data_IF_677764092468
#
_entry.id   IF_677764092468
#
_cell.length_a   1.000
_cell.length_b   1.000
_cell.length_c   1.000
_cell.angle_alpha   90.00
_cell.angle_beta   90.00
_cell.angle_gamma   90.00
#
_symmetry.space_group_name_H-M   'P 1'
#
loop_
_entity.id
_entity.type
_entity.pdbx_description
1 polymer ?
#
# COMPACT_ATOMS: atom_id res chain seq x y z
N UNK A 1 -65.26 -1.52 12.17
CA UNK A 1 -63.61 -2.87 11.43
C UNK A 1 -64.38 -2.84 9.88
N UNK A 2 -63.13 -2.14 9.74
CA UNK A 2 -63.43 -1.78 7.77
C UNK A 2 -62.25 -3.09 7.11
N UNK A 3 -63.23 -4.12 6.74
CA UNK A 3 -62.21 -5.08 6.05
C UNK A 3 -62.06 -4.63 4.41
N UNK A 4 -61.10 -4.48 4.53
CA UNK A 4 -60.08 -4.24 3.20
C UNK A 4 -60.52 -5.79 1.93
N UNK A 5 -60.72 -5.57 1.07
CA UNK A 5 -60.88 -6.56 0.08
C UNK A 5 -59.74 -6.68 -0.75
N UNK A 6 -59.34 -7.73 -0.74
CA UNK A 6 -58.00 -8.10 -2.08
C UNK A 6 -58.37 -8.03 -2.83
N UNK A 7 -58.57 -7.08 -3.80
CA UNK A 7 -58.33 -7.58 -5.38
C UNK A 7 -57.45 -8.04 -5.92
N UNK A 8 -58.17 -8.60 -7.01
CA UNK A 8 -57.23 -9.77 -7.96
C UNK A 8 -56.22 -8.95 -8.53
N UNK A 9 -55.09 -9.43 -7.97
CA UNK A 9 -53.54 -8.56 -9.42
C UNK A 9 -53.70 -9.34 -10.43
N UNK A 10 -54.16 -8.49 -11.77
CA UNK A 10 -53.90 -8.87 -13.02
C UNK A 10 -52.64 -9.36 -13.44
N UNK A 11 -52.29 -10.54 -14.22
CA UNK A 11 -50.54 -10.21 -14.52
C UNK A 11 -50.61 -9.19 -15.19
N UNK A 12 -49.31 -8.77 -15.49
CA UNK A 12 -48.67 -7.69 -16.37
C UNK A 12 -48.70 -8.18 -17.76
N UNK A 13 -48.98 -7.63 -19.12
CA UNK A 13 -48.72 -8.01 -20.24
C UNK A 13 -47.34 -8.32 -20.06
N UNK A 14 -46.91 -9.37 -21.43
CA UNK A 14 -45.62 -9.59 -21.59
C UNK A 14 -44.71 -8.86 -22.32
N UNK A 15 -45.43 -7.75 -22.95
CA UNK A 15 -44.77 -6.51 -23.46
C UNK A 15 -44.23 -5.39 -22.53
N UNK A 16 -45.64 -5.42 -21.00
CA UNK A 16 -44.27 -4.62 -20.69
C UNK A 16 -43.35 -4.63 -19.40
N UNK A 17 -43.60 -6.53 -19.41
CA UNK A 17 -42.92 -6.83 -18.78
C UNK A 17 -41.41 -6.79 -19.28
N UNK A 18 -41.24 -7.06 -20.60
CA UNK A 18 -40.20 -6.83 -21.32
C UNK A 18 -39.43 -5.20 -21.35
N UNK A 19 -40.37 -4.32 -21.70
CA UNK A 19 -40.15 -3.11 -21.61
C UNK A 19 -39.25 -2.80 -20.08
N UNK A 20 -39.78 -3.16 -19.37
CA UNK A 20 -39.42 -2.90 -17.82
C UNK A 20 -38.24 -3.35 -17.66
N UNK A 21 -38.05 -4.93 -17.97
CA UNK A 21 -36.39 -5.73 -17.67
C UNK A 21 -35.41 -5.13 -18.77
N UNK A 22 -35.85 -4.01 -20.18
CA UNK A 22 -35.13 -3.37 -20.54
C UNK A 22 -34.37 -2.08 -20.14
N UNK A 23 -35.83 -1.73 -19.29
CA UNK A 23 -34.95 -0.26 -19.26
C UNK A 23 -33.97 -0.80 -17.67
N UNK A 24 -34.52 -2.07 -16.75
CA UNK A 24 -33.48 -1.98 -15.89
C UNK A 24 -32.26 -2.58 -16.59
N UNK A 25 -32.26 -3.24 -17.12
CA UNK A 25 -30.73 -3.41 -17.69
C UNK A 25 -29.52 -2.46 -18.30
N UNK A 26 -30.72 -1.65 -18.66
CA UNK A 26 -30.24 -0.09 -19.26
C UNK A 26 -29.69 0.86 -17.66
N UNK A 27 -30.39 0.90 -17.22
CA UNK A 27 -29.73 1.49 -15.57
C UNK A 27 -28.52 0.77 -15.43
N UNK A 28 -28.92 -0.80 -15.31
CA UNK A 28 -27.85 -1.62 -14.60
C UNK A 28 -26.31 -1.46 -15.24
N UNK A 29 -26.21 -1.64 -16.58
CA UNK A 29 -25.28 -1.39 -17.33
C UNK A 29 -24.80 -0.01 -17.62
N UNK A 30 -25.55 1.25 -17.10
CA UNK A 30 -24.87 2.34 -16.83
C UNK A 30 -24.12 2.47 -15.39
N UNK A 31 -24.99 1.66 -14.28
CA UNK A 31 -24.17 2.24 -13.38
C UNK A 31 -23.02 1.09 -12.74
N UNK A 32 -23.17 0.31 -13.72
CA UNK A 32 -21.82 -0.66 -13.70
C UNK A 32 -20.55 -0.20 -14.61
N UNK A 33 -21.02 0.60 -15.54
CA UNK A 33 -20.01 1.32 -16.31
C UNK A 33 -19.20 2.21 -15.53
N UNK A 34 -20.26 3.46 -14.92
CA UNK A 34 -19.70 4.04 -14.32
C UNK A 34 -19.16 4.08 -13.18
N UNK A 35 -19.30 2.64 -12.21
CA UNK A 35 -18.53 1.98 -11.39
C UNK A 35 -17.15 1.57 -11.75
N UNK A 36 -16.94 1.10 -12.66
CA UNK A 36 -16.04 0.39 -13.44
C UNK A 36 -15.13 1.72 -14.04
N UNK A 37 -15.39 2.43 -14.47
CA UNK A 37 -14.44 4.09 -15.03
C UNK A 37 -14.23 4.64 -14.08
N UNK A 38 -15.29 5.00 -13.26
CA UNK A 38 -14.27 5.47 -11.64
C UNK A 38 -13.13 4.74 -11.03
N UNK A 39 -13.22 3.37 -10.82
CA UNK A 39 -12.58 2.38 -10.37
C UNK A 39 -10.95 2.51 -11.22
N UNK A 40 -10.98 2.70 -12.31
CA UNK A 40 -10.07 2.80 -13.81
C UNK A 40 -9.22 3.93 -13.31
N UNK A 41 -9.87 5.02 -12.99
CA UNK A 41 -9.50 6.41 -13.12
C UNK A 41 -8.61 6.67 -11.64
N UNK A 42 -8.95 6.14 -10.55
CA UNK A 42 -8.29 6.21 -9.33
C UNK A 42 -7.09 5.42 -9.80
N UNK A 43 -7.33 3.91 -10.41
CA UNK A 43 -5.64 3.54 -10.03
C UNK A 43 -4.79 3.94 -11.57
N UNK A 44 -5.14 4.38 -12.18
CA UNK A 44 -4.12 5.64 -13.12
C UNK A 44 -3.97 6.43 -12.27
N UNK A 45 -4.81 7.01 -11.55
CA UNK A 45 -3.81 8.42 -10.46
C UNK A 45 -3.00 7.99 -9.70
N UNK A 46 -3.45 6.67 -8.86
CA UNK A 46 -2.44 6.06 -8.10
C UNK A 46 -1.48 5.51 -8.43
N UNK A 47 -1.33 4.83 -9.57
CA UNK A 47 -0.40 4.76 -10.23
C UNK A 47 0.73 5.64 -10.89
N UNK A 48 -0.06 6.87 -11.44
CA UNK A 48 1.31 8.02 -11.89
C UNK A 48 2.00 8.29 -10.57
N UNK A 49 0.71 8.77 -9.38
CA UNK A 49 1.89 8.95 -8.67
C UNK A 49 3.14 8.55 -7.84
N UNK A 50 2.57 7.43 -7.88
CA UNK A 50 3.63 6.52 -7.21
C UNK A 50 4.94 6.09 -8.39
N UNK A 51 4.34 6.50 -9.93
CA UNK A 51 6.16 6.30 -10.63
C UNK A 51 6.92 7.64 -10.29
N UNK A 52 5.57 8.87 -10.12
CA UNK A 52 6.51 10.00 -10.34
C UNK A 52 7.20 9.93 -8.96
N UNK A 53 6.59 9.67 -7.97
CA UNK A 53 7.28 9.76 -6.31
C UNK A 53 8.61 8.74 -6.84
N UNK A 54 8.20 8.05 -7.36
CA UNK A 54 10.00 6.69 -7.26
C UNK A 54 11.06 7.13 -8.22
N UNK A 55 10.42 7.46 -9.47
CA UNK A 55 11.63 8.39 -10.06
C UNK A 55 11.99 9.31 -9.29
N UNK A 56 11.87 10.41 -8.61
CA UNK A 56 11.58 11.62 -8.13
C UNK A 56 12.51 11.28 -6.67
N UNK A 57 12.81 10.04 -6.08
CA UNK A 57 13.02 9.71 -5.01
C UNK A 57 13.98 8.64 -5.07
N UNK A 58 13.73 7.65 -6.12
CA UNK A 58 14.64 6.28 -6.47
C UNK A 58 15.97 7.20 -7.54
N UNK A 59 15.70 8.12 -8.53
CA UNK A 59 17.10 8.50 -9.47
C UNK A 59 18.38 9.02 -8.64
N UNK A 60 17.55 9.87 -7.47
CA UNK A 60 19.02 10.32 -6.54
C UNK A 60 19.70 9.25 -5.79
N UNK A 61 18.89 8.60 -5.07
CA UNK A 61 19.34 7.46 -4.44
C UNK A 61 19.93 6.25 -5.23
N UNK A 62 19.63 6.24 -6.74
CA UNK A 62 20.61 5.24 -7.58
C UNK A 62 22.07 5.93 -7.64
N UNK A 63 22.17 7.19 -8.18
CA UNK A 63 23.31 7.76 -7.77
C UNK A 63 23.73 7.43 -6.88
N UNK A 64 23.45 7.85 -5.51
CA UNK A 64 24.67 7.83 -4.24
C UNK A 64 24.73 6.36 -4.33
N UNK A 65 23.87 5.27 -4.41
CA UNK A 65 23.84 3.94 -3.97
C UNK A 65 24.20 2.94 -4.64
N UNK A 66 24.17 3.10 -6.19
CA UNK A 66 23.60 2.54 -7.05
C UNK A 66 22.31 1.16 -7.43
N UNK A 67 22.46 1.20 -8.66
CA UNK A 67 20.40 1.07 -8.63
C UNK A 67 20.40 -0.93 -8.16
N UNK A 68 21.15 -1.53 -8.07
CA UNK A 68 20.57 -3.15 -7.61
C UNK A 68 20.54 -2.39 -6.12
N UNK A 69 21.50 -1.69 -5.19
CA UNK A 69 20.78 -1.29 -3.88
C UNK A 69 19.95 -1.00 -3.56
N UNK A 70 19.50 0.07 -4.30
CA UNK A 70 17.65 0.07 -4.65
C UNK A 70 16.85 -0.67 -5.09
N UNK A 71 17.01 -1.78 -5.85
CA UNK A 71 15.98 -2.54 -5.89
C UNK A 71 15.83 -3.39 -5.22
N UNK A 72 16.71 -4.11 -4.78
CA UNK A 72 16.46 -4.61 -3.36
C UNK A 72 15.60 -4.18 -2.09
N UNK A 73 16.62 -2.47 -2.23
CA UNK A 73 15.10 -2.25 -0.76
C UNK A 73 13.69 -2.17 -1.53
N UNK A 74 13.51 -1.85 -2.51
CA UNK A 74 11.99 -1.67 -3.20
C UNK A 74 11.42 -3.15 -3.32
N UNK A 75 12.37 -4.11 -3.53
CA UNK A 75 11.68 -5.33 -3.59
C UNK A 75 11.36 -6.50 -2.23
N UNK A 76 12.26 -5.60 -1.43
CA UNK A 76 12.17 -6.15 0.41
C UNK A 76 11.01 -5.44 0.61
N UNK A 77 10.55 -3.93 0.09
CA UNK A 77 9.16 -3.35 0.61
C UNK A 77 7.97 -4.07 -0.35
N UNK A 78 8.05 -4.29 -1.25
CA UNK A 78 6.98 -5.03 -1.98
C UNK A 78 6.94 -6.37 -1.19
N UNK A 79 7.83 -7.12 -0.82
CA UNK A 79 7.56 -8.38 -0.45
C UNK A 79 6.93 -8.11 0.89
N UNK A 80 7.40 -7.03 1.99
CA UNK A 80 7.08 -7.14 3.14
C UNK A 80 5.36 -6.44 3.49
N UNK A 81 5.36 -5.58 2.14
CA UNK A 81 4.02 -4.89 1.63
C UNK A 81 3.34 -5.84 2.13
N UNK A 82 3.26 -6.48 0.89
CA UNK A 82 1.95 -7.63 0.30
C UNK A 82 1.87 -8.73 1.45
N UNK A 83 3.04 -9.62 1.86
CA UNK A 83 2.54 -10.32 3.12
C UNK A 83 1.98 -9.88 4.20
N UNK A 84 1.85 -8.66 4.26
CA UNK A 84 1.45 -7.94 5.92
C UNK A 84 -0.09 -8.06 5.47
N UNK A 85 -0.46 -7.24 3.72
CA UNK A 85 -1.81 -6.85 3.22
C UNK A 85 -2.25 -8.20 3.07
N UNK A 86 -1.47 -9.46 3.22
CA UNK A 86 -2.45 -10.81 2.53
C UNK A 86 -2.98 -11.48 4.06
N UNK A 87 -2.51 -10.75 5.39
CA UNK A 87 -2.39 -11.45 6.55
C UNK A 87 -3.83 -10.14 6.99
N UNK A 88 -3.95 -8.85 6.61
CA UNK A 88 -5.11 -8.27 7.49
C UNK A 88 -5.77 -7.66 6.76
N UNK A 89 -5.70 -7.73 5.66
CA UNK A 89 -6.96 -7.45 4.65
C UNK A 89 -7.04 -8.00 3.00
N UNK A 90 -7.31 -9.51 3.16
CA UNK A 90 -6.89 -10.24 2.24
C UNK A 90 -8.23 -10.31 1.33
N UNK A 91 -9.04 -9.70 1.02
CA UNK A 91 -10.68 -9.72 0.52
C UNK A 91 -9.90 -7.93 -0.38
N UNK A 92 -8.86 -7.35 -0.06
CA UNK A 92 -8.57 -5.98 -0.66
C UNK A 92 -7.52 -6.45 -2.04
N UNK A 93 -7.46 -6.75 -2.90
CA UNK A 93 -7.00 -6.37 -4.42
C UNK A 93 -5.60 -5.59 -4.30
N UNK A 94 -4.49 -6.26 -3.41
CA UNK A 94 -3.63 -5.16 -3.57
C UNK A 94 -2.56 -5.40 -3.82
N UNK A 95 -1.96 -4.46 -4.84
CA UNK A 95 -0.72 -3.70 -5.49
C UNK A 95 0.06 -3.29 -4.35
N UNK A 96 1.03 -4.33 -4.18
CA UNK A 96 2.13 -4.21 -3.42
C UNK A 96 3.29 -3.38 -3.88
N UNK A 97 3.14 -2.95 -5.01
CA UNK A 97 3.91 -1.91 -5.77
C UNK A 97 3.92 -0.86 -4.68
N UNK A 98 3.47 -0.08 -4.01
CA UNK A 98 3.17 0.65 -3.11
C UNK A 98 3.89 0.90 -2.09
N UNK A 99 4.39 -0.67 -1.72
CA UNK A 99 4.89 -0.95 -0.31
C UNK A 99 6.45 -0.79 -0.66
N UNK A 100 6.75 -0.86 -1.84
CA UNK A 100 7.69 -0.52 -2.31
C UNK A 100 8.46 1.18 -2.78
N UNK A 101 7.37 1.67 -3.09
CA UNK A 101 7.64 3.18 -2.73
C UNK A 101 8.09 4.00 -2.03
N UNK A 102 7.13 3.53 -0.69
CA UNK A 102 7.38 3.25 0.74
C UNK A 102 8.74 2.76 0.97
N UNK A 103 9.05 2.00 0.63
CA UNK A 103 10.29 1.39 1.12
C UNK A 103 11.48 2.32 0.26
N UNK A 104 11.52 2.82 -0.82
CA UNK A 104 12.38 3.82 -1.27
C UNK A 104 12.28 5.42 -0.42
N UNK A 105 11.28 5.57 0.21
CA UNK A 105 10.64 6.94 0.13
C UNK A 105 11.97 6.71 2.25
N UNK A 106 11.74 5.74 2.69
CA UNK A 106 12.11 5.52 3.93
C UNK A 106 13.23 4.82 4.02
N UNK A 107 14.09 4.65 2.55
CA UNK A 107 15.41 4.42 2.50
C UNK A 107 16.57 5.68 2.65
N UNK A 108 15.67 6.97 2.51
CA UNK A 108 16.35 8.10 2.98
C UNK A 108 16.46 8.35 4.24
N UNK A 109 15.74 7.79 4.94
CA UNK A 109 15.72 7.91 6.59
C UNK A 109 17.04 7.08 6.84
N UNK A 110 17.12 5.78 5.89
CA UNK A 110 18.09 4.69 6.87
C UNK A 110 19.47 5.10 5.76
N UNK A 111 19.44 5.65 4.95
CA UNK A 111 20.56 6.81 4.49
C UNK A 111 21.24 7.93 5.34
N UNK A 112 20.51 8.81 5.94
CA UNK A 112 20.56 9.71 6.81
C UNK A 112 20.77 9.53 8.21
N UNK A 113 20.47 8.29 8.63
CA UNK A 113 20.70 7.60 9.98
C UNK A 113 22.15 6.75 10.12
N UNK A 114 22.48 6.62 9.04
CA UNK A 114 24.30 5.71 8.66
C UNK A 114 25.11 6.93 8.68
N UNK A 115 24.64 8.19 7.66
CA UNK A 115 25.59 8.48 7.12
C UNK A 115 25.39 10.21 7.92
N UNK A 116 24.88 9.98 8.81
CA UNK A 116 24.60 11.37 9.38
C UNK A 116 25.66 12.54 9.95
N UNK A 117 26.81 11.94 9.94
CA UNK A 117 28.12 13.24 10.34
C UNK A 117 28.43 13.53 8.71
N UNK A 118 27.99 12.47 7.95
CA UNK A 118 28.73 12.83 6.32
C UNK A 118 27.79 14.04 5.74
N UNK A 119 26.43 14.11 6.15
CA UNK A 119 25.54 14.86 5.36
C UNK A 119 25.41 16.53 6.02
N UNK A 120 24.88 17.18 5.04
CA UNK A 120 24.62 18.69 5.39
C UNK A 120 23.06 18.88 5.91
N UNK A 121 23.25 19.02 6.77
CA UNK A 121 21.25 19.44 7.29
C UNK A 121 20.72 18.16 7.81
N UNK A 122 21.40 17.22 8.64
CA UNK A 122 20.67 15.92 8.19
C UNK A 122 19.14 15.84 9.19
N UNK A 123 19.58 17.04 10.00
CA UNK A 123 18.21 17.21 11.10
C UNK A 123 16.93 17.70 10.17
N UNK A 124 16.92 18.52 9.23
CA UNK A 124 16.04 18.89 8.19
C UNK A 124 15.92 18.31 7.31
N UNK A 125 16.75 17.43 6.58
CA UNK A 125 16.21 16.29 5.89
C UNK A 125 15.38 15.49 5.84
N UNK A 126 15.42 14.88 7.66
CA UNK A 126 14.85 13.98 8.33
C UNK A 126 13.82 14.18 8.72
N UNK A 127 13.28 15.47 9.14
CA UNK A 127 11.96 16.42 9.46
C UNK A 127 11.12 16.47 7.99
N UNK A 128 11.71 16.65 6.90
CA UNK A 128 10.70 16.93 5.80
C UNK A 128 10.77 15.15 5.58
N UNK A 129 11.66 14.42 5.54
CA UNK A 129 10.78 13.29 4.88
C UNK A 129 10.04 12.48 6.16
N UNK A 130 9.81 12.29 7.40
CA UNK A 130 8.95 12.67 8.04
C UNK A 130 7.84 13.28 8.40
N UNK A 131 7.93 14.51 7.55
CA UNK A 131 6.51 15.25 7.87
C UNK A 131 5.79 14.68 6.19
N UNK A 132 6.63 13.96 5.44
CA UNK A 132 5.95 13.68 4.05
C UNK A 132 5.40 12.36 4.55
N UNK A 133 6.18 11.19 5.23
CA UNK A 133 5.58 10.11 5.49
C UNK A 133 4.40 10.13 6.77
N UNK A 134 4.53 10.92 7.33
CA UNK A 134 3.27 11.30 8.32
C UNK A 134 2.02 11.31 8.22
N UNK A 135 2.60 12.79 6.85
CA UNK A 135 1.01 12.90 6.52
C UNK A 135 0.74 12.48 5.02
N UNK A 136 1.08 11.73 4.62
CA UNK A 136 0.42 10.96 3.89
C UNK A 136 -0.03 9.06 4.52
N UNK A 137 0.60 8.50 5.02
CA UNK A 137 0.11 7.76 6.20
C UNK A 137 -1.35 8.11 7.26
N UNK A 138 -1.40 9.52 7.46
CA UNK A 138 -2.62 10.12 8.05
C UNK A 138 -3.51 10.82 7.36
N UNK A 139 -3.65 10.84 5.91
CA UNK A 139 -4.49 10.92 4.77
C UNK A 139 -4.87 9.69 4.50
N UNK A 140 -4.00 8.18 4.57
CA UNK A 140 -4.17 7.03 4.52
C UNK A 140 -5.00 7.13 5.31
N UNK A 141 -4.86 6.91 6.65
CA UNK A 141 -6.02 6.69 7.61
C UNK A 141 -6.86 7.15 7.93
N UNK A 142 -6.91 8.82 7.43
CA UNK A 142 -8.14 9.45 7.51
C UNK A 142 -8.81 9.44 6.66
N UNK A 143 -8.79 9.17 5.38
CA UNK A 143 -9.94 8.34 4.45
C UNK A 143 -10.64 7.00 4.79
N UNK A 144 -9.36 6.34 5.09
CA UNK A 144 -10.43 5.15 5.62
C UNK A 144 -10.98 5.13 7.01
N UNK A 145 -10.89 5.75 7.63
CA UNK A 145 -11.45 5.74 9.30
C UNK A 145 -12.56 6.77 9.16
N UNK A 146 -11.95 7.71 8.39
CA UNK A 146 -13.67 8.64 8.09
C UNK A 146 -14.49 8.85 7.44
N UNK A 147 -13.60 9.21 6.14
CA UNK A 147 -14.71 8.97 4.66
C UNK A 147 -14.85 6.96 4.66
N UNK A 148 -14.71 6.31 5.02
CA UNK A 148 -15.18 4.99 4.73
C UNK A 148 -14.72 4.37 3.46
N UNK A 149 -13.62 5.29 2.31
CA UNK A 149 -12.79 5.41 1.38
C UNK A 149 -11.97 4.08 1.30
N UNK A 150 -12.19 2.73 0.65
CA UNK A 150 -10.80 2.03 0.73
C UNK A 150 -10.42 2.82 -0.61
N UNK A 151 -8.93 3.11 -0.68
CA UNK A 151 -8.30 3.01 -1.66
C UNK A 151 -7.67 1.93 -1.52
N UNK A 152 -7.72 0.81 -2.81
CA UNK A 152 -7.73 -0.60 -2.63
C UNK A 152 -6.05 -0.81 -2.55
N UNK A 153 -5.25 -0.36 -2.07
CA UNK A 153 -4.12 -0.64 -0.46
C UNK A 153 -4.30 -0.31 0.21
N UNK A 154 -3.97 -1.15 1.49
CA UNK A 154 -4.15 -0.81 2.87
C UNK A 154 -2.92 0.03 3.58
N UNK A 155 -2.61 0.91 4.50
CA UNK A 155 -2.37 1.80 5.11
C UNK A 155 -1.24 0.53 5.91
N UNK A 156 -1.31 -0.44 6.09
CA UNK A 156 -0.87 -1.29 6.86
C UNK A 156 0.21 -2.18 5.31
N UNK A 157 -0.03 -2.14 4.32
CA UNK A 157 1.16 -2.62 3.10
C UNK A 157 1.94 -1.34 2.92
N UNK A 158 1.66 -0.01 3.32
CA UNK A 158 2.58 1.25 3.60
C UNK A 158 3.32 1.18 4.53
N UNK A 159 3.16 0.71 5.81
CA UNK A 159 3.83 0.95 6.80
C UNK A 159 4.51 -0.11 6.77
N UNK A 160 4.17 -1.76 6.74
CA UNK A 160 5.38 -2.59 6.40
C UNK A 160 6.28 -2.23 5.11
N UNK A 161 6.43 -1.82 3.93
CA UNK A 161 7.31 -1.36 2.96
C UNK A 161 7.93 -0.49 3.90
N UNK A 162 7.08 0.73 4.25
CA UNK A 162 8.35 1.94 4.88
C UNK A 162 9.20 0.98 6.44
N UNK A 163 8.83 -0.02 6.89
CA UNK A 163 9.64 -0.16 8.24
C UNK A 163 10.88 -1.62 6.91
N UNK A 164 10.30 -2.03 6.26
CA UNK A 164 11.20 -2.72 5.41
C UNK A 164 12.09 -1.85 4.54
N UNK A 165 12.26 -0.42 4.06
CA UNK A 165 12.92 0.21 3.40
C UNK A 165 14.24 1.10 4.47
N UNK A 166 13.37 1.54 5.85
CA UNK A 166 14.37 1.86 7.10
C UNK A 166 15.02 0.40 6.97
N UNK A 167 15.00 -0.63 7.50
CA UNK A 167 15.71 -1.81 7.88
C UNK A 167 16.53 -2.35 7.18
N UNK A 168 16.27 -2.55 5.48
CA UNK A 168 17.03 -3.10 4.52
C UNK A 168 17.68 -2.37 3.99
N UNK A 169 17.39 -1.24 4.12
CA UNK A 169 18.21 0.35 4.00
C UNK A 169 19.65 0.20 4.66
N UNK A 170 19.41 0.20 6.28
CA UNK A 170 20.67 0.39 7.05
C UNK A 170 21.84 -0.86 6.77
N UNK A 171 21.38 -1.73 6.17
CA UNK A 171 22.16 -3.26 5.75
C UNK A 171 22.71 -3.40 4.10
N UNK A 172 21.71 -2.84 3.63
CA UNK A 172 21.74 -3.06 2.15
C UNK A 172 22.67 -1.42 1.57
N UNK A 173 22.42 -0.11 2.11
CA UNK A 173 22.74 1.10 1.37
C UNK A 173 24.20 1.39 1.49
N UNK A 174 24.91 2.13 0.64
CA UNK A 174 26.23 2.64 0.89
C UNK A 174 26.02 3.48 2.68
N UNK A 175 26.93 2.72 3.24
CA UNK A 175 27.84 3.86 3.95
C UNK A 175 29.03 3.47 3.69
N UNK A 176 29.24 5.34 4.29
CA UNK A 176 30.48 6.12 3.80
C UNK A 176 31.90 6.00 4.47
N UNK A 177 31.23 5.86 5.79
CA UNK A 177 32.64 5.71 6.36
C UNK A 177 31.68 4.89 7.97
N UNK A 178 32.00 3.51 7.75
CA UNK A 178 31.66 2.44 8.44
C UNK A 178 32.00 2.96 10.15
N UNK A 179 31.35 3.00 11.07
CA UNK A 179 32.02 2.80 12.38
C UNK A 179 31.23 1.46 13.14
N UNK A 180 31.74 1.20 14.25
CA UNK A 180 31.35 0.00 14.86
C UNK A 180 30.00 0.03 15.62
N UNK A 181 29.34 1.90 15.79
CA UNK A 181 27.90 1.70 15.95
C UNK A 181 26.99 1.15 14.62
N UNK A 182 27.13 2.11 13.51
CA UNK A 182 26.69 1.28 12.60
C UNK A 182 26.61 -0.08 12.22
N UNK A 183 27.72 -0.80 12.70
CA UNK A 183 28.08 -2.30 12.52
C UNK A 183 27.21 -2.86 13.15
N UNK A 184 26.61 -2.49 14.59
CA UNK A 184 25.61 -2.83 15.39
C UNK A 184 23.79 -2.45 15.28
N UNK A 185 23.92 -1.50 14.54
CA UNK A 185 22.85 -1.07 13.93
C UNK A 185 22.51 -2.07 12.73
N UNK A 186 23.44 -2.68 12.16
CA UNK A 186 23.39 -3.57 11.20
C UNK A 186 22.74 -5.17 11.18
N UNK A 187 23.62 -5.40 12.04
CA UNK A 187 22.81 -6.42 12.93
C UNK A 187 21.72 -7.23 13.25
N UNK A 188 21.39 -5.69 14.15
CA UNK A 188 20.06 -4.98 14.89
C UNK A 188 19.13 -5.38 13.61
N UNK A 189 19.38 -4.67 12.31
CA UNK A 189 18.08 -4.65 11.22
C UNK A 189 17.69 -5.68 10.81
N UNK A 190 18.75 -6.16 10.15
CA UNK A 190 19.11 -7.79 9.36
C UNK A 190 18.20 -8.73 10.46
N UNK A 191 18.90 -9.00 11.78
CA UNK A 191 18.09 -9.78 12.60
C UNK A 191 16.27 -9.37 12.53
N UNK A 192 16.22 -8.34 13.06
CA UNK A 192 14.76 -7.35 13.00
C UNK A 192 13.55 -7.84 12.20
N UNK A 193 14.48 -7.52 10.47
CA UNK A 193 13.85 -7.81 9.12
C UNK A 193 13.66 -9.14 9.06
N UNK A 194 14.72 -10.21 9.74
CA UNK A 194 14.57 -11.69 9.32
C UNK A 194 13.20 -11.73 10.16
N UNK A 195 12.75 -11.46 11.59
CA UNK A 195 12.31 -12.26 12.35
C UNK A 195 10.78 -11.57 12.16
N UNK A 196 10.51 -10.20 11.56
CA UNK A 196 9.41 -9.90 11.03
C UNK A 196 8.82 -10.21 9.62
N UNK A 197 9.78 -10.89 8.87
CA UNK A 197 9.76 -11.35 7.64
C UNK A 197 9.04 -13.06 8.11
N UNK A 198 9.74 -13.68 8.63
CA UNK A 198 9.65 -15.10 9.20
C UNK A 198 8.46 -15.40 9.80
N UNK A 199 7.65 -14.15 11.10
CA UNK A 199 6.61 -13.84 11.72
C UNK A 199 5.17 -13.39 10.59
N UNK A 200 5.61 -13.10 9.35
CA UNK A 200 4.49 -12.63 8.84
C UNK A 200 3.89 -14.05 7.19
N UNK A 201 5.41 -14.64 7.48
CA UNK A 201 5.17 -16.15 6.53
C UNK A 201 4.78 -17.24 7.39
N UNK A 202 5.01 -17.27 8.54
CA UNK A 202 4.07 -18.06 9.52
C UNK A 202 2.52 -17.59 9.75
N UNK A 203 2.66 -16.44 9.93
CA UNK A 203 0.95 -16.13 10.06
C UNK A 203 0.25 -16.34 8.51
N UNK A 204 1.02 -16.15 7.27
CA UNK A 204 0.08 -16.54 6.17
C UNK A 204 -0.18 -18.20 5.95
N UNK A 205 0.92 -18.85 6.35
CA UNK A 205 0.40 -20.14 6.24
C UNK A 205 -0.32 -20.61 7.16
N UNK A 206 -0.55 -19.93 8.47
CA UNK A 206 -1.80 -20.02 9.65
C UNK A 206 -2.94 -19.90 9.01
N UNK A 207 -3.01 -18.18 8.35
CA UNK A 207 -4.28 -17.61 7.91
C UNK A 207 -4.96 -18.29 6.95
N UNK A 208 -4.03 -18.96 6.14
CA UNK A 208 -4.75 -19.87 4.64
C UNK A 208 -4.94 -21.18 5.35
N UNK A 209 -3.76 -21.82 5.94
CA UNK A 209 -4.64 -23.25 6.64
C UNK A 209 -5.79 -23.13 7.36
N UNK A 210 -5.89 -22.63 8.82
CA UNK A 210 -6.75 -22.54 9.30
C UNK A 210 -8.15 -21.67 9.55
N UNK A 211 -7.93 -20.44 8.99
CA UNK A 211 -8.74 -19.37 8.89
C UNK A 211 -10.09 -19.23 7.61
N UNK A 212 -9.30 -19.74 6.74
CA UNK A 212 -9.88 -19.45 5.38
C UNK A 212 -10.88 -21.04 5.20
N UNK A 213 -11.33 -22.10 5.69
CA UNK A 213 -11.88 -23.25 5.94
C UNK A 213 -13.37 -22.62 6.03
#
# INVERSE_FOLDING_TARGET
MATGRNEPVTPESPGTVEVKNAYFNSIYEKVHQARTSKTSQKRVEHLTVNLCVQLLLGIPLEMVHKWWRVVLVYLAGVLAGSLCSSVTDPDVNLAGGSGGVYAILTAHIATILMNWREMSFPCIQLFIYLTVIVGDLAMSIYQRCWLRRSNGVGYVAHLAGALAGVLVGIWVLKNFRPTKKETYLWWVAVFTFSVLMGAMIVLNFVYDTWLRK
#
